data_IF_020878838550
#
_entry.id   IF_020878838550
#
_cell.length_a   1.000
_cell.length_b   1.000
_cell.length_c   1.000
_cell.angle_alpha   90.00
_cell.angle_beta   90.00
_cell.angle_gamma   90.00
#
_symmetry.space_group_name_H-M   'P 1'
#
loop_
_entity.id
_entity.type
_entity.pdbx_description
1 polymer ?
#
# COMPACT_ATOMS: atom_id res chain seq x y z
N UNK A 1 12.28 2.60 -6.46
CA UNK A 1 11.15 2.53 -5.27
C UNK A 1 10.47 4.19 -5.28
N UNK A 2 9.08 4.18 -5.27
CA UNK A 2 8.31 5.25 -4.85
C UNK A 2 7.83 5.26 -3.56
N UNK A 3 7.99 6.58 -2.83
CA UNK A 3 7.07 6.87 -2.00
C UNK A 3 5.67 7.20 -2.01
N UNK A 4 4.71 6.47 -1.23
CA UNK A 4 3.17 7.22 -1.71
C UNK A 4 2.88 7.66 -0.34
N UNK A 5 2.38 9.60 -0.83
CA UNK A 5 2.01 10.12 0.25
C UNK A 5 1.18 9.61 0.99
N UNK A 6 0.35 9.52 2.19
CA UNK A 6 -0.94 9.18 2.68
C UNK A 6 -1.43 11.05 3.34
N UNK A 7 -2.48 11.07 2.36
CA UNK A 7 -3.34 12.41 3.10
C UNK A 7 -3.44 12.12 4.59
N UNK A 8 -3.95 13.17 5.12
CA UNK A 8 -4.46 13.16 6.26
C UNK A 8 -5.95 13.11 6.58
N UNK A 9 -6.29 11.76 5.88
CA UNK A 9 -8.00 11.66 6.16
C UNK A 9 -8.01 10.23 6.01
N UNK A 10 -9.10 9.58 6.67
CA UNK A 10 -9.57 8.64 7.25
C UNK A 10 -10.01 7.67 6.01
N UNK A 11 -10.24 8.39 4.83
CA UNK A 11 -10.44 7.87 3.40
C UNK A 11 -10.04 8.63 2.36
N UNK A 12 -9.10 8.24 1.41
CA UNK A 12 -7.96 8.74 0.13
C UNK A 12 -7.88 7.68 -0.30
N UNK A 13 -7.90 8.50 -1.80
CA UNK A 13 -7.60 7.66 -3.21
C UNK A 13 -6.89 8.31 -3.66
N UNK A 14 -5.57 7.35 -4.30
CA UNK A 14 -4.52 8.34 -4.81
C UNK A 14 -4.32 7.54 -5.83
N UNK A 15 -3.89 8.54 -7.09
CA UNK A 15 -3.75 8.24 -8.47
C UNK A 15 -2.32 7.51 -8.82
N UNK A 16 -1.86 6.97 -9.53
CA UNK A 16 -0.27 6.30 -9.30
C UNK A 16 0.16 5.33 -10.60
N UNK A 17 1.06 5.60 -11.27
CA UNK A 17 1.21 4.73 -11.99
C UNK A 17 2.78 4.20 -11.40
N UNK A 18 2.44 2.29 -11.39
CA UNK A 18 2.90 1.53 -10.85
C UNK A 18 3.80 0.90 -11.83
N UNK A 19 5.18 0.83 -12.22
CA UNK A 19 5.83 -0.11 -13.19
C UNK A 19 4.69 -0.17 -14.56
N UNK A 20 4.34 1.22 -15.21
CA UNK A 20 3.49 1.25 -16.36
C UNK A 20 2.11 0.86 -16.38
N UNK A 21 1.61 0.60 -14.87
CA UNK A 21 -0.21 0.41 -14.83
C UNK A 21 -0.40 1.63 -13.71
N UNK A 22 -1.24 2.24 -14.53
CA UNK A 22 -2.22 3.25 -13.80
C UNK A 22 -2.96 2.43 -13.17
N UNK A 23 -2.85 2.81 -11.59
CA UNK A 23 -3.76 2.42 -10.72
C UNK A 23 -4.37 3.05 -9.83
N UNK A 24 -5.18 3.22 -8.93
CA UNK A 24 -5.90 3.84 -7.82
C UNK A 24 -5.98 3.07 -6.39
N UNK A 25 -5.20 3.55 -5.93
CA UNK A 25 -4.91 2.96 -4.21
C UNK A 25 -5.68 3.84 -3.47
N UNK A 26 -7.18 3.09 -2.88
CA UNK A 26 -7.68 3.59 -1.64
C UNK A 26 -7.50 2.93 -0.29
N UNK A 27 -6.96 4.14 0.51
CA UNK A 27 -6.63 3.73 1.74
C UNK A 27 -7.56 3.90 2.83
N UNK A 28 -8.43 3.43 3.86
CA UNK A 28 -9.18 3.80 4.35
C UNK A 28 -8.97 3.44 5.45
N UNK A 29 -9.02 4.04 6.93
CA UNK A 29 -8.81 3.74 8.16
C UNK A 29 -9.71 2.90 8.78
N UNK A 30 -10.14 2.16 8.97
CA UNK A 30 -10.47 1.42 10.17
C UNK A 30 -10.63 1.33 11.69
N UNK A 31 -11.43 2.35 11.93
CA UNK A 31 -11.81 2.78 13.39
C UNK A 31 -11.65 1.67 14.14
N UNK A 32 -12.79 0.87 14.43
CA UNK A 32 -13.44 -0.55 14.86
C UNK A 32 -12.05 -1.42 15.09
N UNK A 33 -11.51 -2.01 13.67
CA UNK A 33 -10.37 -2.62 13.95
C UNK A 33 -8.70 -2.20 13.96
N UNK A 34 -9.30 -0.67 14.32
CA UNK A 34 -7.90 -0.06 14.28
C UNK A 34 -6.85 -0.29 13.56
N UNK A 35 -7.06 0.11 12.51
CA UNK A 35 -6.13 -0.42 11.18
C UNK A 35 -6.10 0.29 10.03
N UNK A 36 -5.25 0.03 9.11
CA UNK A 36 -5.52 1.26 8.04
C UNK A 36 -5.76 -0.16 6.56
N UNK A 37 -6.45 0.13 6.19
CA UNK A 37 -7.24 -0.98 4.34
C UNK A 37 -6.58 -0.26 3.56
N UNK A 38 -6.18 -0.74 2.76
CA UNK A 38 -5.72 -0.83 1.25
C UNK A 38 -6.85 -1.76 0.35
N UNK A 39 -7.31 -0.67 -1.08
CA UNK A 39 -7.84 -1.60 -2.01
C UNK A 39 -6.74 -0.49 -3.17
N UNK A 40 -7.59 -1.65 -4.51
CA UNK A 40 -6.95 -1.12 -5.50
C UNK A 40 -7.64 -1.43 -6.55
N UNK A 41 -8.20 0.00 -7.76
CA UNK A 41 -8.90 -0.03 -8.55
C UNK A 41 -7.73 0.27 -10.03
N UNK A 42 -8.36 -0.13 -11.04
CA UNK A 42 -7.37 -0.32 -12.32
C UNK A 42 -7.88 1.69 -12.82
N UNK A 43 -7.46 1.31 -14.55
CA UNK A 43 -7.45 2.33 -15.08
C UNK A 43 -8.76 2.55 -15.28
N UNK A 44 -9.91 1.88 -15.24
CA UNK A 44 -11.07 1.61 -15.58
C UNK A 44 -11.93 2.17 -14.52
N UNK A 45 -11.35 2.32 -13.04
CA UNK A 45 -12.22 2.30 -12.28
C UNK A 45 -12.51 0.98 -11.52
N UNK A 46 -12.55 0.06 -11.71
CA UNK A 46 -12.64 -1.38 -11.81
C UNK A 46 -11.83 -1.77 -10.26
N UNK A 47 -12.87 -2.65 -9.30
CA UNK A 47 -12.19 -3.13 -7.88
C UNK A 47 -11.38 -4.09 -8.32
N UNK A 48 -10.14 -4.03 -8.22
CA UNK A 48 -9.01 -5.40 -8.28
C UNK A 48 -9.33 -5.91 -7.37
N UNK A 49 -8.57 -5.20 -6.06
CA UNK A 49 -9.01 -5.97 -4.84
C UNK A 49 -8.66 -5.27 -4.02
N UNK A 50 -9.74 -5.50 -2.47
CA UNK A 50 -10.33 -5.10 -1.31
C UNK A 50 -9.63 -5.03 -0.15
N UNK A 51 -9.35 -4.52 0.91
CA UNK A 51 -9.47 -5.16 2.41
C UNK A 51 -8.08 -5.79 2.90
N UNK A 52 -6.95 -5.45 2.20
CA UNK A 52 -5.89 -5.43 2.25
C UNK A 52 -5.40 -4.93 3.64
N UNK A 53 -5.27 -5.18 4.38
CA UNK A 53 -4.44 -4.83 5.82
C UNK A 53 -2.99 -4.45 5.77
N UNK A 54 -2.98 -3.38 5.96
CA UNK A 54 -1.33 -2.78 6.00
C UNK A 54 -0.53 -2.89 7.08
N UNK A 55 0.19 -3.92 7.03
CA UNK A 55 0.83 -4.75 8.11
C UNK A 55 1.83 -3.60 7.88
N UNK A 56 2.85 -3.48 8.72
CA UNK A 56 4.77 -3.25 8.79
C UNK A 56 5.57 -4.21 8.42
N UNK A 57 5.97 -3.56 7.69
CA UNK A 57 7.41 -4.56 7.07
C UNK A 57 7.12 -6.01 6.64
N UNK A 58 5.65 -5.78 5.82
CA UNK A 58 5.23 -7.15 5.18
C UNK A 58 5.19 -6.75 3.60
N UNK A 59 5.07 -8.05 2.77
CA UNK A 59 4.90 -7.91 1.08
C UNK A 59 3.59 -7.73 1.45
N UNK A 60 2.74 -6.86 0.74
CA UNK A 60 0.91 -6.72 1.15
C UNK A 60 0.51 -7.44 -0.33
N UNK A 61 1.46 -7.45 -1.61
CA UNK A 61 0.54 -7.87 -2.87
C UNK A 61 1.00 -9.49 -3.05
N UNK A 62 1.90 -10.13 -1.77
CA UNK A 62 2.02 -11.32 -2.30
C UNK A 62 1.12 -12.11 -2.17
N UNK A 63 0.21 -12.25 -1.73
CA UNK A 63 -1.34 -13.15 -1.69
C UNK A 63 -2.13 -12.98 -2.77
N UNK A 64 -1.69 -12.12 -3.48
CA UNK A 64 -2.87 -11.35 -5.03
C UNK A 64 -2.34 -11.23 -5.94
N UNK A 65 -0.80 -12.23 -6.43
CA UNK A 65 -0.44 -12.09 -7.47
C UNK A 65 -1.39 -13.15 -8.42
N UNK A 66 -2.29 -13.85 -8.39
CA UNK A 66 -3.30 -13.90 -9.37
C UNK A 66 -4.08 -13.16 -9.59
N UNK A 67 -4.75 -11.83 -9.29
CA UNK A 67 -5.02 -10.72 -9.44
C UNK A 67 -4.22 -9.85 -10.43
N UNK A 68 -4.58 -9.01 -11.06
CA UNK A 68 -4.18 -7.93 -11.99
C UNK A 68 -3.78 -6.68 -10.69
N UNK A 69 -3.13 -7.00 -10.00
CA UNK A 69 -1.97 -6.31 -9.25
C UNK A 69 -1.04 -5.68 -9.35
N UNK A 70 0.22 -4.39 -9.29
CA UNK A 70 0.78 -4.15 -9.98
C UNK A 70 2.31 -5.28 -9.77
N UNK A 71 2.94 -5.27 -10.37
CA UNK A 71 4.18 -6.33 -10.53
C UNK A 71 5.37 -6.35 -9.33
N UNK A 72 5.39 -4.96 -9.38
CA UNK A 72 6.09 -5.03 -7.99
C UNK A 72 5.67 -5.04 -6.76
N UNK A 73 5.80 -4.33 -5.39
CA UNK A 73 5.82 -5.18 -4.13
C UNK A 73 5.34 -3.33 -3.08
N UNK A 74 3.74 -3.46 -2.44
CA UNK A 74 3.33 -2.80 -1.63
C UNK A 74 4.34 -2.67 -0.55
N UNK A 75 4.97 -2.25 0.48
CA UNK A 75 5.37 -2.56 2.12
C UNK A 75 5.41 -1.31 2.85
N UNK A 76 4.29 -1.21 3.55
CA UNK A 76 4.64 -0.13 4.67
C UNK A 76 5.59 -0.62 5.91
N UNK A 77 6.38 0.44 5.75
CA UNK A 77 7.92 0.18 6.50
C UNK A 77 7.91 1.10 7.77
N UNK A 78 7.94 0.17 8.85
CA UNK A 78 7.99 0.74 10.16
C UNK A 78 9.45 0.69 11.29
N UNK A 79 10.22 2.22 10.83
CA UNK A 79 11.90 2.45 11.41
C UNK A 79 11.74 1.47 13.23
N UNK A 80 10.91 1.80 13.86
CA UNK A 80 10.96 1.02 14.89
C UNK A 80 10.09 -0.32 15.39
N UNK A 81 9.85 -0.91 14.72
CA UNK A 81 9.60 -2.45 14.10
C UNK A 81 8.22 -2.24 15.01
N UNK A 82 7.37 -1.54 15.09
CA UNK A 82 5.75 -1.82 15.75
C UNK A 82 4.90 -2.53 14.65
N UNK A 83 4.30 -3.54 15.47
CA UNK A 83 3.42 -4.61 14.96
C UNK A 83 2.42 -3.73 14.33
N UNK A 84 1.93 -2.67 14.67
CA UNK A 84 0.39 -1.70 14.19
C UNK A 84 1.19 -0.23 13.74
N UNK A 85 0.08 -0.44 12.77
CA UNK A 85 0.13 1.14 12.05
C UNK A 85 -1.27 1.82 12.96
N UNK A 86 -0.58 2.92 13.40
CA UNK A 86 -1.57 3.90 14.16
C UNK A 86 -1.95 4.75 13.25
N UNK A 87 -3.39 5.61 13.24
CA UNK A 87 -4.46 6.32 11.99
C UNK A 87 -3.43 7.27 11.73
N UNK A 88 -2.51 8.44 12.44
CA UNK A 88 -1.25 8.78 12.39
C UNK A 88 -0.27 8.51 11.81
N UNK A 89 -0.19 6.94 12.17
CA UNK A 89 1.93 7.25 11.53
C UNK A 89 1.97 7.23 9.88
N UNK A 90 0.52 6.67 9.24
CA UNK A 90 1.29 6.75 7.63
C UNK A 90 1.07 8.60 7.08
N UNK A 91 0.24 9.47 7.56
CA UNK A 91 0.16 10.97 7.25
C UNK A 91 1.10 11.32 8.19
N UNK A 92 1.67 11.23 8.76
CA UNK A 92 3.06 11.87 9.46
C UNK A 92 4.11 11.55 9.36
N UNK A 93 4.25 10.63 8.44
CA UNK A 93 5.38 10.12 7.87
C UNK A 93 6.66 9.24 8.87
N UNK A 94 5.67 8.88 9.95
CA UNK A 94 6.24 7.89 10.74
C UNK A 94 6.36 6.29 10.71
N UNK A 95 5.47 6.01 9.56
CA UNK A 95 5.18 4.97 8.51
C UNK A 95 4.97 5.44 7.41
N UNK A 96 6.54 4.94 6.32
CA UNK A 96 6.37 5.12 5.03
C UNK A 96 5.69 3.97 4.46
N UNK A 97 4.79 4.60 3.39
CA UNK A 97 4.28 3.32 2.48
C UNK A 97 5.25 3.40 0.89
N UNK A 98 5.66 2.16 0.57
CA UNK A 98 6.65 2.43 -0.05
C UNK A 98 5.68 1.28 -1.13
N UNK A 99 6.35 2.02 -2.77
CA UNK A 99 6.13 0.52 -4.03
C UNK A 99 7.82 0.60 -3.92
N UNK A 100 7.83 -1.03 -4.33
CA UNK A 100 9.21 -1.35 -4.98
C UNK A 100 8.91 -1.94 -6.08
N UNK A 101 9.51 -1.21 -6.95
CA UNK A 101 9.43 -1.93 -8.25
C UNK A 101 9.99 -3.28 -9.16
N UNK A 102 8.74 -4.06 -9.59
CA UNK A 102 9.37 -5.07 -10.03
C UNK A 102 10.90 -5.67 -10.37
N UNK A 103 11.08 -4.75 -10.77
CA UNK A 103 12.86 -4.97 -10.59
C UNK A 103 13.96 -4.75 -9.73
N UNK A 104 13.34 -4.33 -8.87
CA UNK A 104 13.87 -4.27 -7.42
C UNK A 104 13.73 -5.46 -6.80
N UNK A 105 12.65 -5.60 -6.45
CA UNK A 105 12.08 -6.95 -6.19
C UNK A 105 12.80 -8.27 -6.62
N UNK A 106 12.76 -8.41 -7.31
CA UNK A 106 13.58 -9.54 -8.49
C UNK A 106 15.19 -9.71 -8.01
N UNK A 107 15.77 -8.54 -7.91
CA UNK A 107 16.96 -8.39 -7.15
C UNK A 107 17.18 -8.79 -5.48
N UNK A 108 16.05 -9.09 -4.80
CA UNK A 108 15.84 -9.66 -3.70
C UNK A 108 16.14 -8.43 -2.23
N UNK A 109 15.52 -7.15 -2.92
CA UNK A 109 15.39 -5.89 -2.07
C UNK A 109 14.45 -5.65 -1.21
N UNK A 110 13.69 -6.85 -0.97
CA UNK A 110 12.56 -6.91 -0.13
C UNK A 110 12.72 -7.37 0.87
#
# INVERSE_FOLDING_TARGET
>A
MIQILVPDANDSLIELELDGMTVFLRLSWNSEAQQWVLSIENAYNELVVAGIAVVPDTRLLAGYRHLPVPPGELVALAPDRRDTISRSALPSGEVALLYVNAAEVVDGKV
#
